data_IF_456186860670
#
_entry.id   IF_456186860670
#
_cell.length_a   1.000
_cell.length_b   1.000
_cell.length_c   1.000
_cell.angle_alpha   90.00
_cell.angle_beta   90.00
_cell.angle_gamma   90.00
#
_symmetry.space_group_name_H-M   'P 1'
#
loop_
_entity.id
_entity.type
_entity.pdbx_description
1 polymer ?
#
# COMPACT_ATOMS: atom_id res chain seq x y z
N UNK A 1 -66.82 57.98 19.79
CA UNK A 1 -66.34 57.40 18.49
C UNK A 1 -64.88 57.91 18.24
N UNK A 2 -64.90 59.59 18.52
CA UNK A 2 -63.13 60.03 17.76
C UNK A 2 -62.03 58.91 19.01
N UNK A 3 -62.44 58.22 20.11
CA UNK A 3 -61.27 57.62 20.79
C UNK A 3 -60.82 56.17 20.30
N UNK A 4 -61.81 55.47 19.83
CA UNK A 4 -61.50 53.83 18.80
C UNK A 4 -60.68 54.32 17.76
N UNK A 5 -61.13 55.36 16.79
CA UNK A 5 -60.27 55.05 15.67
C UNK A 5 -58.79 55.18 15.82
N UNK A 6 -58.73 56.16 16.87
CA UNK A 6 -57.14 56.39 17.26
C UNK A 6 -56.13 55.12 17.50
N UNK A 7 -57.14 54.34 18.22
CA UNK A 7 -56.22 53.08 19.08
C UNK A 7 -56.52 52.10 17.99
N UNK A 8 -57.29 51.98 17.35
CA UNK A 8 -56.72 51.43 15.91
C UNK A 8 -55.86 51.29 15.37
N UNK A 9 -55.78 52.93 14.41
CA UNK A 9 -54.88 53.37 13.73
C UNK A 9 -53.56 53.21 14.25
N UNK A 10 -53.15 53.06 15.42
CA UNK A 10 -51.81 52.83 16.52
C UNK A 10 -51.55 51.49 16.17
N UNK A 11 -53.10 50.34 16.73
CA UNK A 11 -53.14 48.61 16.78
C UNK A 11 -52.12 48.29 15.72
N UNK A 12 -52.52 48.87 14.42
CA UNK A 12 -52.39 48.68 12.71
C UNK A 12 -50.87 48.64 12.26
N UNK A 13 -50.64 50.37 12.45
CA UNK A 13 -49.26 51.03 12.83
C UNK A 13 -48.16 49.79 13.00
N UNK A 14 -48.64 49.42 14.57
CA UNK A 14 -47.74 48.21 15.57
C UNK A 14 -47.40 47.16 14.82
N UNK A 15 -48.82 46.87 14.35
CA UNK A 15 -48.81 45.36 13.71
C UNK A 15 -48.41 45.39 12.15
N UNK A 16 -48.07 46.98 11.30
CA UNK A 16 -47.01 46.95 10.32
C UNK A 16 -45.81 46.77 10.48
N UNK A 17 -45.16 47.72 11.23
CA UNK A 17 -44.05 47.89 12.18
C UNK A 17 -43.56 46.49 12.46
N UNK A 18 -44.25 45.30 13.36
CA UNK A 18 -43.96 44.19 13.93
C UNK A 18 -43.98 42.79 12.99
N UNK A 19 -44.65 43.26 11.65
CA UNK A 19 -44.67 42.53 10.57
C UNK A 19 -43.42 42.97 9.47
N UNK A 20 -43.34 44.15 9.33
CA UNK A 20 -42.10 44.84 8.40
C UNK A 20 -40.47 44.20 9.24
N UNK A 21 -40.84 44.13 10.75
CA UNK A 21 -39.38 43.05 11.47
C UNK A 21 -39.40 42.12 11.59
N UNK A 22 -40.13 41.76 11.18
CA UNK A 22 -40.28 40.02 11.48
C UNK A 22 -40.36 39.11 9.70
N UNK A 23 -40.38 40.08 8.60
CA UNK A 23 -39.47 39.91 7.93
C UNK A 23 -37.88 40.14 7.82
N UNK A 24 -37.46 38.82 8.79
CA UNK A 24 -36.21 38.75 8.82
C UNK A 24 -35.93 38.25 7.59
N UNK A 25 -34.89 39.12 7.03
CA UNK A 25 -34.12 39.00 6.21
C UNK A 25 -33.26 37.88 6.02
N UNK A 26 -33.87 36.44 5.71
CA UNK A 26 -33.28 35.26 5.43
C UNK A 26 -32.51 35.48 4.43
N UNK A 27 -31.15 36.28 4.77
CA UNK A 27 -30.01 36.44 3.77
C UNK A 27 -29.24 34.89 3.79
N UNK A 28 -29.80 34.44 2.90
CA UNK A 28 -29.38 32.71 2.55
C UNK A 28 -27.96 33.45 1.83
N UNK A 29 -26.99 33.30 2.89
CA UNK A 29 -25.46 33.54 2.18
C UNK A 29 -25.29 31.96 0.96
N UNK A 30 -24.45 32.44 0.70
CA UNK A 30 -23.86 31.57 -0.36
C UNK A 30 -22.94 30.76 0.00
N UNK A 31 -23.82 29.11 -0.26
CA UNK A 31 -22.81 28.36 0.26
C UNK A 31 -21.75 27.42 -0.15
N UNK A 32 -21.68 28.17 -1.48
CA UNK A 32 -20.48 27.98 -2.16
C UNK A 32 -19.92 28.79 -2.97
N UNK A 33 -18.65 29.26 -3.38
CA UNK A 33 -17.91 30.43 -4.26
C UNK A 33 -17.89 29.38 -5.64
N UNK A 34 -19.50 30.28 -6.40
CA UNK A 34 -19.55 29.59 -8.12
C UNK A 34 -18.39 30.24 -8.62
N UNK A 35 -17.66 29.57 -9.96
CA UNK A 35 -17.28 30.45 -10.92
C UNK A 35 -18.38 29.78 -12.44
N UNK A 36 -18.98 31.01 -13.29
CA UNK A 36 -18.78 30.78 -14.43
C UNK A 36 -18.15 31.34 -15.52
N UNK A 37 -17.28 31.95 -15.35
CA UNK A 37 -16.52 32.77 -16.27
C UNK A 37 -14.79 31.60 -16.38
N UNK A 38 -14.26 32.82 -16.88
CA UNK A 38 -12.85 33.06 -17.10
C UNK A 38 -12.42 33.22 -15.69
N UNK A 39 -11.64 32.33 -14.96
CA UNK A 39 -10.99 32.70 -13.55
C UNK A 39 -9.08 32.92 -14.51
N UNK A 40 -8.47 33.88 -14.34
CA UNK A 40 -7.02 33.97 -13.99
C UNK A 40 -6.50 34.45 -12.91
N UNK A 41 -5.41 34.24 -11.74
CA UNK A 41 -4.80 34.59 -10.79
C UNK A 41 -3.26 34.76 -11.26
N UNK A 42 -3.05 36.23 -11.16
CA UNK A 42 -1.63 36.23 -11.80
C UNK A 42 -0.39 35.31 -10.16
N UNK A 43 0.50 35.85 -10.90
CA UNK A 43 1.32 35.81 -9.76
C UNK A 43 2.09 35.76 -8.37
N UNK A 44 1.59 37.25 -8.07
CA UNK A 44 1.35 37.32 -6.79
C UNK A 44 -0.13 37.11 -6.07
N UNK A 45 -0.82 36.52 -7.04
CA UNK A 45 -2.36 36.55 -6.40
C UNK A 45 -2.28 35.17 -5.74
N UNK A 46 -3.34 35.69 -3.74
CA UNK A 46 -3.29 34.62 -3.24
C UNK A 46 -5.07 34.60 -2.93
N UNK A 47 -5.71 33.55 -3.34
CA UNK A 47 -6.60 33.12 -2.75
C UNK A 47 -6.79 31.65 -2.02
N UNK A 48 -7.79 32.26 -1.20
CA UNK A 48 -8.25 31.01 0.08
C UNK A 48 -9.80 31.34 0.10
N UNK A 49 -10.13 29.61 -0.43
CA UNK A 49 -11.11 29.14 -0.61
C UNK A 49 -11.87 28.98 1.59
N UNK A 50 -12.47 29.30 1.91
CA UNK A 50 -13.34 29.05 3.31
C UNK A 50 -14.20 28.15 3.20
N UNK A 51 -15.44 28.05 2.52
CA UNK A 51 -16.36 26.88 1.33
C UNK A 51 -16.11 26.75 0.31
N UNK A 52 -17.17 25.95 -0.19
CA UNK A 52 -16.89 24.71 -1.15
C UNK A 52 -17.07 25.92 -2.66
N UNK A 53 -16.57 24.98 -3.43
CA UNK A 53 -15.90 25.86 -4.73
C UNK A 53 -16.60 24.76 -6.00
N UNK A 54 -17.65 25.43 -6.61
CA UNK A 54 -18.74 24.82 -7.90
C UNK A 54 -17.96 25.47 -9.36
N UNK A 55 -16.89 24.83 -10.04
CA UNK A 55 -16.52 25.78 -11.25
C UNK A 55 -16.92 25.21 -12.47
N UNK A 56 -17.67 25.98 -12.96
CA UNK A 56 -18.24 25.96 -14.36
C UNK A 56 -17.30 26.78 -15.43
N UNK A 57 -16.80 27.10 -15.19
CA UNK A 57 -15.74 28.05 -16.21
C UNK A 57 -14.38 27.39 -16.23
N UNK A 58 -13.17 28.52 -17.08
CA UNK A 58 -12.25 27.73 -17.47
C UNK A 58 -10.81 28.59 -16.55
N UNK A 59 -9.95 27.55 -16.10
CA UNK A 59 -9.09 28.30 -15.48
C UNK A 59 -7.64 28.88 -16.40
N UNK A 60 -7.66 29.58 -17.04
CA UNK A 60 -6.50 30.59 -17.55
C UNK A 60 -5.38 31.29 -16.94
N UNK A 61 -4.51 30.63 -17.76
CA UNK A 61 -2.58 31.43 -17.63
C UNK A 61 -2.70 31.47 -15.87
N UNK A 62 -3.09 30.77 -14.81
CA UNK A 62 -2.59 30.71 -13.26
C UNK A 62 -1.64 30.78 -12.97
N UNK A 63 -1.10 31.24 -12.13
CA UNK A 63 0.23 31.40 -11.40
C UNK A 63 0.30 31.82 -10.48
N UNK A 64 -0.53 32.23 -9.51
CA UNK A 64 -0.72 32.44 -7.84
C UNK A 64 -1.39 31.12 -7.42
N UNK A 65 -1.21 31.52 -6.12
CA UNK A 65 -1.49 29.96 -5.30
C UNK A 65 -3.36 30.07 -5.12
N UNK A 66 -3.66 28.83 -4.89
CA UNK A 66 -5.28 28.76 -4.17
C UNK A 66 -5.43 27.88 -3.34
N UNK A 67 -5.96 28.15 -1.97
CA UNK A 67 -5.99 27.29 -0.85
C UNK A 67 -6.92 27.33 -0.68
N UNK A 68 -7.09 25.63 0.13
CA UNK A 68 -8.78 25.47 0.82
C UNK A 68 -8.16 25.53 2.73
N UNK A 69 -9.33 26.20 3.20
CA UNK A 69 -8.63 26.65 4.57
C UNK A 69 -9.97 25.78 5.45
N UNK A 70 -10.30 25.24 6.28
CA UNK A 70 -11.19 24.70 7.22
C UNK A 70 -10.91 24.14 8.46
N UNK A 71 -11.38 23.75 9.76
CA UNK A 71 -11.13 23.25 10.77
C UNK A 71 -12.31 22.45 11.22
N UNK A 72 -13.01 22.54 10.86
CA UNK A 72 -14.51 22.22 11.25
C UNK A 72 -15.52 21.48 10.38
N UNK A 73 -15.19 21.73 9.11
CA UNK A 73 -15.90 21.02 8.16
C UNK A 73 -14.99 20.77 6.93
N UNK A 74 -15.49 19.50 6.06
CA UNK A 74 -14.98 19.60 5.33
C UNK A 74 -15.17 20.32 4.11
N UNK A 75 -14.55 20.37 2.70
CA UNK A 75 -14.87 21.36 1.80
C UNK A 75 -14.94 20.44 0.70
N UNK A 76 -15.49 21.49 -0.73
CA UNK A 76 -16.25 20.62 -1.64
C UNK A 76 -15.54 21.22 -2.59
N UNK A 77 -14.38 20.41 -3.60
CA UNK A 77 -14.21 21.43 -5.35
C UNK A 77 -15.23 20.51 -5.78
N UNK A 78 -16.18 21.12 -7.10
CA UNK A 78 -17.12 20.64 -7.91
C UNK A 78 -18.11 21.13 -8.85
N UNK A 79 -18.53 21.11 -9.60
CA UNK A 79 -18.97 21.76 -10.91
C UNK A 79 -18.48 20.86 -12.40
N UNK A 80 -19.11 21.45 -13.07
CA UNK A 80 -18.67 20.94 -14.42
C UNK A 80 -17.31 21.12 -15.26
N UNK A 81 -16.44 21.94 -14.75
CA UNK A 81 -15.15 22.39 -15.57
C UNK A 81 -14.08 21.93 -14.55
N UNK A 82 -12.76 21.19 -15.39
CA UNK A 82 -11.73 20.83 -14.10
C UNK A 82 -10.84 22.00 -13.85
N UNK A 83 -11.00 23.03 -12.62
CA UNK A 83 -9.77 24.07 -12.00
C UNK A 83 -8.64 23.49 -12.46
N UNK A 84 -7.77 24.36 -12.98
CA UNK A 84 -6.58 24.05 -12.60
C UNK A 84 -5.33 24.89 -11.93
N UNK A 85 -4.89 24.73 -11.25
CA UNK A 85 -4.26 25.66 -9.42
C UNK A 85 -2.61 25.79 -10.47
N UNK A 86 -2.25 26.47 -9.78
CA UNK A 86 -0.71 26.74 -10.41
C UNK A 86 -0.04 26.62 -8.78
N UNK A 87 0.22 26.98 -8.06
CA UNK A 87 0.02 26.10 -6.52
C UNK A 87 -1.23 25.66 -5.70
N UNK A 88 -0.87 24.86 -5.01
CA UNK A 88 -2.37 24.95 -4.11
C UNK A 88 -2.14 24.39 -3.00
N UNK A 89 -3.41 24.69 -1.82
CA UNK A 89 -2.60 24.36 -0.85
C UNK A 89 -4.06 23.55 0.12
N UNK A 90 -3.71 22.49 0.99
CA UNK A 90 -4.81 22.31 1.45
C UNK A 90 -4.57 22.19 2.87
N UNK A 91 -5.62 22.74 3.77
CA UNK A 91 -5.68 22.74 5.20
C UNK A 91 -6.99 22.48 5.77
N UNK A 92 -7.76 21.25 5.45
CA UNK A 92 -9.30 20.78 6.04
C UNK A 92 -8.62 20.23 6.63
N UNK A 93 -9.05 19.93 7.95
CA UNK A 93 -9.07 19.24 8.80
C UNK A 93 -10.23 18.17 8.99
N UNK A 94 -11.02 17.95 8.35
CA UNK A 94 -12.34 17.68 8.13
C UNK A 94 -12.33 16.91 6.31
N UNK A 95 -10.98 17.04 5.82
CA UNK A 95 -10.56 16.18 3.83
C UNK A 95 -11.31 17.39 3.47
N UNK A 96 -10.87 17.59 1.95
CA UNK A 96 -11.18 18.10 0.71
C UNK A 96 -11.61 17.65 -0.17
N UNK A 97 -12.95 17.16 -0.59
CA UNK A 97 -13.50 16.16 -1.09
C UNK A 97 -13.29 16.82 -2.82
N UNK A 98 -13.02 16.11 -3.35
CA UNK A 98 -13.03 16.27 -4.97
C UNK A 98 -13.86 15.44 -6.09
N UNK A 99 -14.63 16.27 -6.66
CA UNK A 99 -15.86 15.67 -7.28
C UNK A 99 -15.57 15.65 -8.90
N UNK A 100 -14.39 16.42 -9.40
CA UNK A 100 -14.42 16.44 -10.66
C UNK A 100 -12.68 16.69 -10.74
N UNK A 101 -11.72 16.36 -12.09
CA UNK A 101 -10.06 16.33 -11.85
C UNK A 101 -10.03 17.89 -11.33
N UNK A 102 -8.99 17.47 -10.23
CA UNK A 102 -8.28 19.07 -10.26
C UNK A 102 -6.85 18.77 -10.87
N UNK A 103 -6.21 20.02 -11.60
CA UNK A 103 -4.83 20.38 -12.12
C UNK A 103 -3.94 20.66 -11.43
N UNK A 104 -2.37 20.54 -11.37
CA UNK A 104 -1.89 21.21 -10.18
C UNK A 104 -0.23 21.45 -11.40
N UNK A 105 -0.10 22.94 -11.48
CA UNK A 105 1.11 23.00 -12.76
C UNK A 105 2.36 23.33 -11.56
N UNK A 106 2.67 23.18 -10.28
CA UNK A 106 3.40 24.15 -9.95
C UNK A 106 3.66 23.07 -8.14
N UNK A 107 2.71 23.17 -7.54
CA UNK A 107 3.23 22.65 -6.23
C UNK A 107 1.55 22.43 -5.69
N UNK A 108 1.94 20.74 -4.79
CA UNK A 108 0.26 20.88 -3.77
C UNK A 108 1.21 20.90 -2.32
N UNK A 109 0.79 21.70 -1.74
CA UNK A 109 1.01 21.38 -0.39
C UNK A 109 -0.12 20.88 0.47
N UNK A 110 0.08 19.62 1.22
CA UNK A 110 -0.71 18.84 1.75
C UNK A 110 0.07 19.46 3.45
N UNK A 111 -1.13 20.25 3.80
CA UNK A 111 -1.00 20.78 5.73
C UNK A 111 -1.77 20.03 6.64
N UNK A 112 -3.31 20.03 6.10
CA UNK A 112 -3.96 18.99 7.40
C UNK A 112 -5.51 18.14 6.83
N UNK A 113 -5.47 17.51 6.64
CA UNK A 113 -6.68 16.39 6.08
C UNK A 113 -6.35 16.00 4.48
N UNK A 114 -7.07 14.93 4.04
CA UNK A 114 -7.10 14.17 3.26
C UNK A 114 -7.83 14.80 2.29
N UNK A 115 -7.20 14.57 0.57
CA UNK A 115 -7.97 15.22 -0.64
C UNK A 115 -8.19 13.86 -1.33
N UNK A 116 -9.77 13.88 -0.62
CA UNK A 116 -10.71 12.43 -1.24
C UNK A 116 -11.53 12.71 -2.30
N UNK A 117 -10.94 11.74 -3.42
CA UNK A 117 -11.24 11.27 -4.46
C UNK A 117 -12.23 10.42 -4.83
N UNK A 118 -12.76 9.88 -5.50
CA UNK A 118 -14.38 8.68 -5.63
C UNK A 118 -13.37 7.60 -6.15
N UNK A 119 -13.13 6.83 -5.29
CA UNK A 119 -12.71 5.36 -6.31
C UNK A 119 -13.57 4.59 -7.20
N UNK A 120 -14.99 4.99 -7.11
CA UNK A 120 -15.55 4.12 -8.48
C UNK A 120 -15.34 5.30 -9.49
N UNK A 121 -14.54 6.12 -9.68
CA UNK A 121 -14.95 7.29 -10.86
C UNK A 121 -13.47 7.68 -10.72
N UNK A 122 -12.57 6.90 -11.58
CA UNK A 122 -11.07 7.37 -11.51
C UNK A 122 -10.49 8.38 -12.41
N UNK A 123 -11.44 8.95 -13.69
CA UNK A 123 -11.53 10.07 -13.60
C UNK A 123 -11.71 11.18 -13.02
N UNK A 124 -12.19 11.41 -11.65
CA UNK A 124 -11.85 12.32 -10.66
C UNK A 124 -10.96 11.93 -10.06
N UNK A 125 -10.02 12.72 -10.14
CA UNK A 125 -8.39 12.82 -9.55
C UNK A 125 -7.76 14.01 -8.96
N UNK A 126 -6.45 14.20 -8.76
CA UNK A 126 -5.73 14.94 -8.72
C UNK A 126 -4.76 14.95 -9.65
N UNK A 127 -4.39 15.87 -10.48
CA UNK A 127 -3.32 15.48 -11.95
C UNK A 127 -2.73 16.27 -11.40
N UNK A 128 -0.47 16.14 -11.23
CA UNK A 128 0.36 16.47 -11.33
C UNK A 128 1.02 16.45 -12.91
N UNK A 129 0.71 17.88 -13.42
CA UNK A 129 1.13 18.19 -14.78
C UNK A 129 2.82 18.56 -14.74
N UNK A 130 2.96 18.11 -16.03
CA UNK A 130 4.68 18.68 -16.21
C UNK A 130 5.89 18.56 -15.33
N UNK A 131 6.37 19.42 -14.73
CA UNK A 131 7.28 19.43 -13.58
C UNK A 131 6.72 19.59 -12.07
N UNK A 132 4.93 19.52 -11.88
CA UNK A 132 4.86 20.00 -10.79
C UNK A 132 5.15 18.82 -9.77
N UNK A 133 5.19 19.06 -8.39
CA UNK A 133 5.39 18.44 -7.23
C UNK A 133 4.54 18.28 -6.18
N UNK A 134 4.92 18.31 -4.95
CA UNK A 134 3.94 18.19 -4.12
C UNK A 134 4.68 17.82 -2.64
N UNK A 135 4.06 19.08 -1.78
CA UNK A 135 5.30 18.37 0.14
C UNK A 135 4.32 17.72 1.01
N UNK A 136 4.26 17.60 1.95
CA UNK A 136 3.70 17.60 3.15
C UNK A 136 2.55 15.98 3.69
N UNK A 137 2.89 15.50 2.56
CA UNK A 137 2.20 13.95 2.58
C UNK A 137 2.49 13.35 3.89
N UNK A 138 1.90 12.87 4.41
CA UNK A 138 1.40 11.94 5.32
C UNK A 138 -0.07 10.75 5.72
N UNK A 139 0.18 9.99 6.75
CA UNK A 139 -0.80 9.09 6.92
C UNK A 139 -2.00 10.07 7.22
N UNK A 140 -2.03 11.34 7.26
CA UNK A 140 -3.74 11.88 7.65
C UNK A 140 -3.41 12.96 6.46
N UNK A 141 -2.30 13.16 5.44
CA UNK A 141 -2.23 14.35 4.38
C UNK A 141 -2.14 13.89 3.29
N UNK A 142 -2.59 12.97 2.96
CA UNK A 142 -2.39 12.54 1.59
C UNK A 142 -4.05 12.30 0.56
N UNK A 143 -3.84 11.87 -0.64
CA UNK A 143 -4.90 11.46 -1.42
C UNK A 143 -5.16 10.50 -1.18
N UNK A 144 -6.72 9.95 -0.65
CA UNK A 144 -7.40 8.92 -0.26
C UNK A 144 -8.58 9.77 -1.82
N UNK A 145 -7.52 8.20 -2.66
CA UNK A 145 -8.55 7.93 -3.55
C UNK A 145 -7.31 7.91 -4.82
N UNK A 146 -8.08 8.09 -6.08
CA UNK A 146 -6.78 8.56 -7.42
C UNK A 146 -6.07 9.61 -7.57
N UNK A 147 -4.62 9.65 -7.70
CA UNK A 147 -4.04 10.98 -7.60
C UNK A 147 -3.53 10.35 -9.59
N UNK A 148 -3.26 11.31 -10.48
CA UNK A 148 -2.85 11.52 -11.37
C UNK A 148 -1.45 11.90 -12.15
N UNK A 149 -0.74 11.83 -12.69
CA UNK A 149 0.51 12.61 -13.47
C UNK A 149 0.12 12.63 -14.90
N UNK A 150 0.62 14.08 -15.35
CA UNK A 150 0.32 13.69 -16.86
C UNK A 150 2.18 15.06 -17.74
N UNK A 151 2.37 13.84 -18.35
CA UNK A 151 3.52 14.55 -19.25
C UNK A 151 4.86 14.36 -18.10
N UNK A 152 5.39 13.13 -17.94
CA UNK A 152 6.58 12.90 -16.93
C UNK A 152 6.47 11.51 -17.05
N UNK A 153 7.91 11.49 -17.07
CA UNK A 153 8.57 10.04 -17.12
C UNK A 153 8.44 9.10 -15.19
N UNK A 154 8.66 10.46 -13.97
CA UNK A 154 8.88 9.61 -13.10
C UNK A 154 7.85 10.35 -12.00
N UNK A 155 7.61 9.75 -11.30
CA UNK A 155 6.80 10.32 -10.04
C UNK A 155 6.10 9.74 -9.17
N UNK A 156 5.83 9.86 -7.53
CA UNK A 156 5.57 9.26 -6.33
C UNK A 156 4.19 9.73 -6.34
N UNK A 157 3.21 8.91 -6.17
CA UNK A 157 1.75 9.16 -5.84
C UNK A 157 1.57 9.41 -4.68
N UNK A 158 1.64 10.49 -3.99
CA UNK A 158 1.02 11.06 -2.75
C UNK A 158 -0.56 10.10 -2.47
N UNK A 159 -0.75 8.79 -2.42
CA UNK A 159 -1.74 7.98 -2.11
C UNK A 159 -1.63 7.24 -0.75
N UNK A 160 -3.16 7.00 -0.14
CA UNK A 160 -3.35 5.81 0.80
C UNK A 160 -4.54 5.66 0.72
N UNK A 161 -5.11 5.14 2.30
CA UNK A 161 -6.45 5.48 2.74
C UNK A 161 -6.32 4.58 3.99
N UNK A 162 -7.56 5.62 4.84
CA UNK A 162 -7.41 5.54 6.29
C UNK A 162 -6.27 6.39 6.70
N UNK A 163 -5.78 5.63 7.62
CA UNK A 163 -4.61 6.49 8.57
C UNK A 163 -3.13 6.32 8.14
N UNK A 164 -3.11 5.18 6.70
CA UNK A 164 -2.22 4.65 5.79
C UNK A 164 -1.39 5.51 4.63
N UNK A 165 -0.56 6.23 4.86
CA UNK A 165 0.60 6.63 3.20
C UNK A 165 0.79 5.34 2.73
N UNK A 166 0.61 5.03 1.73
CA UNK A 166 1.14 3.74 0.62
C UNK A 166 1.52 4.15 -0.69
N UNK A 167 2.75 4.96 -0.94
CA UNK A 167 3.26 5.60 -2.27
C UNK A 167 3.11 4.72 -3.22
N UNK A 168 2.65 4.86 -4.43
CA UNK A 168 3.49 4.22 -5.44
C UNK A 168 4.18 4.79 -6.07
N UNK A 169 5.60 4.56 -6.38
CA UNK A 169 6.76 5.83 -7.27
C UNK A 169 6.29 4.94 -8.69
N UNK A 170 6.58 5.90 -9.96
CA UNK A 170 6.79 5.15 -10.86
C UNK A 170 8.06 5.68 -11.97
N UNK A 171 8.48 4.77 -12.58
CA UNK A 171 9.77 5.30 -13.22
C UNK A 171 9.78 4.86 -14.36
N UNK A 172 9.16 5.72 -15.83
CA UNK A 172 8.66 5.35 -17.20
C UNK A 172 9.94 5.33 -18.22
N UNK A 173 9.68 4.63 -19.23
CA UNK A 173 10.84 4.53 -20.31
C UNK A 173 10.84 5.90 -21.07
N UNK A 174 9.54 6.82 -21.08
CA UNK A 174 9.58 7.92 -21.52
C UNK A 174 8.27 8.48 -21.19
N UNK A 175 7.82 9.98 -21.22
CA UNK A 175 7.07 10.94 -20.78
C UNK A 175 5.50 9.68 -21.21
N UNK A 176 4.85 9.96 -19.68
CA UNK A 176 3.69 9.41 -19.72
C UNK A 176 2.63 10.81 -19.82
N UNK A 177 1.86 10.25 -21.11
CA UNK A 177 0.50 11.05 -21.47
C UNK A 177 -0.24 11.68 -20.18
N UNK A 178 -0.52 10.25 -19.57
CA UNK A 178 -1.38 10.25 -18.49
C UNK A 178 -1.49 9.00 -17.90
N UNK A 179 -0.58 8.95 -16.70
CA UNK A 179 -1.17 8.03 -16.05
C UNK A 179 -1.82 8.15 -14.16
N UNK A 180 -2.89 7.41 -13.99
CA UNK A 180 -3.23 7.75 -12.66
C UNK A 180 -2.90 6.54 -11.46
N UNK A 181 -3.12 6.57 -10.44
CA UNK A 181 -3.22 5.26 -9.52
C UNK A 181 -4.18 5.49 -8.23
N UNK A 182 -4.24 4.47 -7.52
CA UNK A 182 -5.44 4.74 -5.77
C UNK A 182 -4.72 3.28 -5.46
N UNK A 183 -4.96 3.38 -4.15
CA UNK A 183 -4.72 2.54 -2.87
C UNK A 183 -5.72 1.76 -2.28
N UNK A 184 -5.49 0.50 -2.03
CA UNK A 184 -6.72 -0.19 -1.40
C UNK A 184 -6.38 -0.77 -0.13
N UNK A 185 -6.64 -0.75 1.08
CA UNK A 185 -6.26 -1.50 2.27
C UNK A 185 -7.33 -2.86 1.96
N UNK A 186 -7.47 -3.18 1.19
CA UNK A 186 -8.27 -4.69 1.22
C UNK A 186 -7.60 -5.62 0.69
N UNK A 187 -8.64 -6.74 0.69
CA UNK A 187 -8.66 -8.21 0.27
C UNK A 187 -8.90 -8.05 -1.16
N UNK A 188 -7.90 -8.18 -1.99
CA UNK A 188 -8.16 -8.85 -3.64
C UNK A 188 -8.96 -9.45 -3.74
N UNK A 189 -9.29 -11.06 -3.14
CA UNK A 189 -10.22 -11.63 -3.41
C UNK A 189 -11.80 -11.02 -3.18
N UNK A 190 -12.04 -10.02 -2.54
CA UNK A 190 -13.10 -9.52 -2.07
C UNK A 190 -13.50 -7.76 -2.28
N UNK A 191 -12.12 -7.22 -3.45
CA UNK A 191 -12.48 -5.65 -3.64
C UNK A 191 -13.70 -5.01 -3.89
N UNK A 192 -13.91 -3.67 -2.77
CA UNK A 192 -14.52 -2.53 -3.35
C UNK A 192 -14.74 -2.16 -4.52
N UNK A 193 -13.87 -2.75 -5.73
CA UNK A 193 -14.59 -2.77 -7.17
C UNK A 193 -15.19 -3.67 -7.44
N UNK A 194 -16.47 -3.16 -8.16
CA UNK A 194 -17.35 -3.49 -8.57
C UNK A 194 -17.63 -4.66 -9.57
N UNK A 195 -17.81 -6.05 -8.99
CA UNK A 195 -17.91 -6.67 -10.24
C UNK A 195 -16.51 -7.69 -10.29
N UNK A 196 -15.32 -7.37 -9.99
CA UNK A 196 -14.41 -8.23 -10.06
C UNK A 196 -14.24 -8.79 -8.90
N UNK A 197 -12.90 -9.91 -9.12
CA UNK A 197 -12.06 -10.50 -7.64
C UNK A 197 -11.00 -10.89 -8.44
N UNK A 198 -10.02 -11.40 -7.95
CA UNK A 198 -8.87 -11.11 -7.80
C UNK A 198 -8.00 -12.35 -7.26
N UNK A 199 -8.63 -13.92 -7.46
CA UNK A 199 -8.72 -14.83 -6.70
C UNK A 199 -7.11 -14.88 -6.17
N UNK A 200 -6.42 -15.14 -5.26
CA UNK A 200 -4.98 -15.49 -5.09
C UNK A 200 -4.58 -16.27 -5.06
N UNK A 201 -5.65 -17.09 -5.02
CA UNK A 201 -4.83 -18.66 -5.68
C UNK A 201 -4.32 -19.29 -7.00
N UNK A 202 -5.24 -18.04 -7.91
CA UNK A 202 -4.60 -18.36 -9.41
C UNK A 202 -3.60 -17.23 -9.92
N UNK A 203 -2.28 -18.22 -10.16
CA UNK A 203 -1.09 -17.47 -10.04
C UNK A 203 -0.88 -18.42 -11.38
N UNK A 204 0.32 -17.52 -11.94
CA UNK A 204 1.38 -18.24 -13.24
C UNK A 204 2.26 -19.60 -12.55
N UNK A 205 2.38 -19.68 -11.68
CA UNK A 205 2.54 -21.37 -10.99
C UNK A 205 2.40 -21.62 -9.39
N UNK A 206 2.66 -22.78 -9.03
CA UNK A 206 2.21 -22.91 -7.54
C UNK A 206 3.26 -22.58 -6.68
N UNK A 207 4.48 -21.80 -7.09
CA UNK A 207 5.27 -20.89 -6.34
C UNK A 207 4.82 -19.19 -6.13
N UNK A 208 4.40 -19.09 -6.85
CA UNK A 208 4.04 -17.68 -6.29
C UNK A 208 3.02 -17.35 -5.36
N UNK A 209 3.66 -16.65 -4.36
CA UNK A 209 2.36 -16.35 -3.03
C UNK A 209 1.75 -14.34 -3.35
N UNK A 210 0.86 -14.48 -3.33
CA UNK A 210 -0.19 -13.18 -3.51
C UNK A 210 -0.72 -12.59 -1.82
N UNK A 211 -0.37 -11.22 -1.75
CA UNK A 211 -0.73 -10.77 -0.47
C UNK A 211 -2.36 -10.68 -0.80
N UNK A 212 -2.85 -10.65 0.32
CA UNK A 212 -4.38 -10.85 0.73
C UNK A 212 -4.66 -9.24 1.28
N UNK A 213 -3.98 -8.32 2.04
CA UNK A 213 -4.27 -7.35 2.26
C UNK A 213 -4.29 -5.76 2.16
N UNK A 214 -3.84 -5.52 0.49
CA UNK A 214 -3.73 -4.53 0.13
C UNK A 214 -3.10 -4.61 -1.31
N UNK A 215 -3.78 -3.54 -2.30
CA UNK A 215 -3.77 -3.81 -3.46
C UNK A 215 -3.48 -2.47 -3.93
N UNK A 216 -3.22 -1.99 -5.40
CA UNK A 216 -2.70 -0.74 -5.84
C UNK A 216 -3.13 -0.98 -7.65
N UNK A 217 -4.13 0.04 -7.81
CA UNK A 217 -4.78 0.03 -8.92
C UNK A 217 -3.67 1.27 -9.36
N UNK A 218 -3.52 0.78 -10.79
CA UNK A 218 -2.34 1.47 -11.26
C UNK A 218 -2.20 1.49 -13.47
N UNK A 219 -2.69 2.97 -13.92
CA UNK A 219 -3.54 2.70 -15.31
C UNK A 219 -2.31 3.73 -15.90
N UNK A 220 -1.74 2.80 -16.96
CA UNK A 220 -0.17 3.78 -17.34
C UNK A 220 0.05 2.75 -18.78
N UNK A 221 0.73 3.69 -19.77
CA UNK A 221 0.42 2.92 -20.95
C UNK A 221 2.22 2.67 -21.53
N UNK A 222 3.16 3.28 -20.89
CA UNK A 222 4.49 2.98 -20.83
C UNK A 222 4.83 1.74 -20.14
N UNK A 223 5.81 1.64 -20.99
CA UNK A 223 6.87 0.56 -19.70
C UNK A 223 7.01 1.24 -18.66
N UNK A 224 6.92 0.73 -17.35
CA UNK A 224 7.09 1.81 -16.24
C UNK A 224 7.65 0.28 -15.15
N UNK A 225 8.75 1.07 -14.17
CA UNK A 225 9.03 -0.14 -13.24
C UNK A 225 8.21 0.47 -12.03
N UNK A 226 7.92 0.09 -10.78
CA UNK A 226 6.87 0.39 -10.21
C UNK A 226 7.47 -0.02 -8.73
N UNK A 227 7.45 0.99 -7.83
CA UNK A 227 8.30 0.85 -6.28
C UNK A 227 6.55 0.67 -5.62
N UNK A 228 6.53 -0.21 -4.78
CA UNK A 228 5.79 -0.91 -4.03
C UNK A 228 6.05 -0.51 -1.76
N UNK A 229 5.92 0.35 -1.27
CA UNK A 229 6.05 0.45 -0.25
C UNK A 229 5.04 -0.52 1.06
N UNK A 230 5.70 -1.66 2.02
CA UNK A 230 5.29 -1.81 3.51
C UNK A 230 5.72 -1.80 4.17
N UNK A 231 4.26 -1.75 5.06
CA UNK A 231 4.99 -1.99 6.69
C UNK A 231 4.32 -2.79 7.47
N UNK A 232 4.46 -2.75 8.68
CA UNK A 232 4.16 -4.02 9.33
C UNK A 232 2.62 -4.45 9.36
N UNK A 233 1.87 -3.81 8.97
CA UNK A 233 0.49 -4.40 8.45
C UNK A 233 0.11 -4.86 7.23
N UNK A 234 1.01 -4.70 6.39
CA UNK A 234 0.74 -5.18 5.23
C UNK A 234 1.88 -7.01 5.35
N UNK A 235 2.02 -7.36 6.53
CA UNK A 235 2.57 -8.61 6.85
C UNK A 235 2.93 -9.59 5.65
N UNK A 236 4.29 -8.47 5.56
CA UNK A 236 5.54 -8.77 4.06
C UNK A 236 6.06 -10.35 4.48
N UNK A 237 5.89 -10.54 5.95
CA UNK A 237 7.14 -11.96 6.12
C UNK A 237 6.04 -13.26 5.41
N UNK A 238 4.76 -13.08 5.16
CA UNK A 238 4.05 -14.29 5.01
C UNK A 238 4.42 -14.29 3.53
N UNK A 239 5.08 -13.73 3.09
CA UNK A 239 5.51 -14.25 1.50
C UNK A 239 7.12 -14.60 0.85
N UNK A 240 7.78 -14.43 1.93
CA UNK A 240 9.31 -14.91 2.08
C UNK A 240 9.46 -15.30 3.36
N UNK A 241 10.88 -15.94 3.23
CA UNK A 241 12.14 -16.26 4.33
C UNK A 241 13.00 -15.09 4.67
N UNK A 242 13.34 -14.21 2.89
CA UNK A 242 14.15 -13.10 3.08
C UNK A 242 13.20 -11.93 2.60
N UNK A 243 13.66 -10.89 2.54
CA UNK A 243 12.98 -9.77 2.03
C UNK A 243 13.21 -9.75 0.50
N UNK A 244 14.18 -10.60 -0.05
CA UNK A 244 14.68 -10.35 -1.54
C UNK A 244 13.90 -11.77 -1.97
N UNK A 245 12.51 -12.39 -0.95
CA UNK A 245 12.04 -13.31 -2.00
C UNK A 245 10.73 -12.47 -2.32
N UNK A 246 10.52 -11.29 -1.55
CA UNK A 246 9.51 -10.46 -2.36
C UNK A 246 9.23 -10.10 -3.74
N UNK A 247 8.36 -9.83 -3.79
CA UNK A 247 8.03 -9.70 -5.26
C UNK A 247 7.11 -8.64 -5.99
N UNK A 248 7.03 -7.80 -6.50
CA UNK A 248 5.49 -7.23 -7.06
C UNK A 248 4.91 -8.52 -7.78
N UNK A 249 3.62 -8.07 -7.64
CA UNK A 249 2.71 -8.99 -8.59
C UNK A 249 1.61 -8.33 -9.19
N UNK A 250 1.36 -9.05 -10.10
CA UNK A 250 0.21 -8.17 -11.08
C UNK A 250 -0.90 -9.50 -11.75
N UNK A 251 -2.37 -8.77 -11.35
CA UNK A 251 -3.25 -10.04 -12.16
C UNK A 251 -3.45 -9.11 -13.34
N UNK A 252 -3.20 -9.97 -14.22
CA UNK A 252 -3.52 -10.46 -16.26
C UNK A 252 -4.47 -10.15 -16.59
N UNK A 253 -4.39 -8.69 -16.71
CA UNK A 253 -6.10 -8.75 -17.45
C UNK A 253 -6.86 -10.08 -18.60
N UNK A 254 -5.42 -10.30 -19.34
CA UNK A 254 -5.44 -11.12 -20.35
C UNK A 254 -5.63 -12.75 -19.97
N UNK A 255 -4.57 -13.09 -18.92
CA UNK A 255 -4.40 -14.53 -18.43
C UNK A 255 -5.25 -15.00 -17.22
N UNK A 256 -6.03 -13.79 -16.48
CA UNK A 256 -7.01 -13.44 -15.41
C UNK A 256 -5.89 -14.86 -14.72
N UNK A 257 -4.67 -14.79 -14.21
CA UNK A 257 -3.84 -15.00 -13.16
C UNK A 257 -2.86 -14.22 -12.73
N UNK A 258 -2.28 -14.42 -11.83
CA UNK A 258 -1.74 -13.27 -11.15
C UNK A 258 -0.08 -13.62 -11.40
N UNK A 259 0.53 -12.96 -12.02
CA UNK A 259 2.23 -12.97 -12.77
C UNK A 259 3.27 -12.46 -11.97
N UNK A 260 4.51 -12.88 -11.89
CA UNK A 260 5.72 -12.40 -11.05
C UNK A 260 5.76 -11.29 -11.73
N UNK A 261 6.20 -10.00 -11.52
CA UNK A 261 6.50 -8.41 -12.10
C UNK A 261 8.16 -7.89 -11.38
N UNK A 262 8.79 -8.92 -11.12
CA UNK A 262 9.88 -9.02 -10.33
C UNK A 262 9.89 -8.25 -9.40
N UNK A 263 11.46 -8.22 -8.87
CA UNK A 263 11.80 -7.51 -7.84
C UNK A 263 13.86 -7.09 -7.63
N UNK A 264 13.87 -6.23 -8.96
CA UNK A 264 14.76 -5.26 -9.24
C UNK A 264 15.71 -4.63 -7.85
N UNK A 265 14.86 -4.07 -7.51
CA UNK A 265 15.39 -3.71 -5.95
C UNK A 265 14.47 -3.95 -4.53
N UNK A 266 14.96 -4.13 -3.97
CA UNK A 266 14.30 -4.43 -2.22
C UNK A 266 15.08 -3.91 -1.23
N UNK A 267 14.51 -2.92 -0.53
CA UNK A 267 15.40 -2.39 0.68
C UNK A 267 13.90 -2.59 1.97
N UNK A 268 14.73 -1.90 3.20
CA UNK A 268 14.21 -2.25 4.30
C UNK A 268 14.35 -3.81 5.37
N UNK A 269 13.60 -3.69 5.99
CA UNK A 269 12.93 -5.15 6.85
C UNK A 269 11.81 -5.73 6.44
N UNK A 270 11.22 -6.57 6.90
CA UNK A 270 9.77 -7.07 7.05
C UNK A 270 8.92 -6.19 7.33
N UNK A 271 9.31 -5.00 9.04
CA UNK A 271 8.11 -4.07 9.46
C UNK A 271 8.14 -3.02 8.74
N UNK A 272 9.28 -2.70 7.49
CA UNK A 272 9.19 -1.58 6.83
C UNK A 272 10.01 -1.78 5.54
N UNK A 273 10.07 -1.44 4.13
CA UNK A 273 10.76 -1.35 3.37
C UNK A 273 9.69 -1.17 1.72
N UNK A 274 10.63 -1.34 0.56
CA UNK A 274 10.11 -0.90 -0.36
C UNK A 274 10.61 -2.20 -1.45
N UNK A 275 9.83 -2.45 -2.71
CA UNK A 275 10.64 -3.29 -3.74
C UNK A 275 10.05 -2.63 -5.02
N UNK A 276 10.89 -3.12 -5.86
CA UNK A 276 11.09 -2.17 -7.23
C UNK A 276 10.91 -3.70 -8.27
N UNK A 277 9.46 -3.12 -9.08
CA UNK A 277 9.19 -4.13 -10.17
C UNK A 277 10.56 -4.23 -11.30
N UNK A 278 10.45 -5.23 -12.05
CA UNK A 278 10.78 -5.34 -13.29
C UNK A 278 9.99 -4.59 -14.43
N UNK A 279 10.54 -3.98 -15.63
CA UNK A 279 9.50 -3.01 -16.42
C UNK A 279 8.39 -3.69 -17.07
N UNK A 280 7.12 -3.14 -16.74
CA UNK A 280 5.84 -3.75 -17.22
C UNK A 280 5.64 -2.92 -17.57
N UNK A 281 4.13 -2.70 -18.79
CA UNK A 281 2.88 -1.96 -18.89
C UNK A 281 2.14 -1.94 -18.18
N UNK A 282 1.63 -0.73 -17.26
CA UNK A 282 0.79 -0.84 -16.06
C UNK A 282 -0.32 -1.25 -16.50
N UNK A 283 -1.41 -0.69 -17.43
CA UNK A 283 -2.48 -0.95 -18.32
C UNK A 283 -2.57 -2.61 -18.61
N UNK A 284 -2.02 -3.43 -19.19
CA UNK A 284 -1.92 -5.02 -18.97
C UNK A 284 -2.18 -5.73 -17.60
N UNK A 285 -1.83 -5.45 -16.73
CA UNK A 285 -2.42 -5.71 -15.63
C UNK A 285 -3.89 -5.00 -14.70
N UNK A 286 -4.90 -5.53 -13.87
CA UNK A 286 -5.71 -4.67 -13.25
C UNK A 286 -5.45 -4.09 -12.03
N UNK A 287 -4.70 -5.15 -11.06
CA UNK A 287 -4.15 -4.58 -9.63
C UNK A 287 -2.51 -5.23 -9.84
N UNK A 288 -2.07 -4.29 -9.12
CA UNK A 288 -0.94 -4.81 -8.63
C UNK A 288 -0.30 -4.98 -7.12
N UNK A 289 -0.01 -6.02 -6.44
CA UNK A 289 0.13 -6.04 -4.93
C UNK A 289 1.81 -6.41 -4.58
N UNK A 290 1.93 -6.62 -3.20
CA UNK A 290 3.53 -7.63 -2.63
C UNK A 290 2.57 -8.67 -2.92
N UNK A 291 4.06 -9.25 -3.46
CA UNK A 291 3.31 -10.75 -3.40
C UNK A 291 4.98 -11.39 -2.83
N UNK A 292 5.26 -12.74 -2.99
CA UNK A 292 6.68 -13.54 -2.73
C UNK A 292 6.61 -14.76 -3.30
N UNK A 293 8.01 -15.40 -3.00
CA UNK A 293 7.74 -17.15 -3.32
C UNK A 293 7.22 -17.50 -2.10
N UNK A 294 6.27 -18.88 -2.22
CA UNK A 294 5.78 -19.46 -1.51
C UNK A 294 6.41 -20.72 -1.27
N UNK A 295 7.28 -20.31 -0.45
CA UNK A 295 8.75 -21.56 -0.14
C UNK A 295 8.69 -22.95 0.73
N UNK A 296 7.38 -23.80 -0.48
CA UNK A 296 7.44 -24.68 -0.02
C UNK A 296 8.50 -25.68 -0.95
N UNK A 297 9.32 -24.70 -1.69
CA UNK A 297 10.22 -25.49 -2.62
C UNK A 297 11.35 -24.38 -3.62
N UNK A 298 11.77 -23.42 -2.84
CA UNK A 298 12.77 -22.48 -3.52
C UNK A 298 13.61 -23.35 -3.23
N UNK A 299 14.74 -22.78 -4.59
CA UNK A 299 15.81 -23.31 -5.02
C UNK A 299 17.06 -23.48 -3.89
N UNK A 300 17.49 -24.53 -3.43
CA UNK A 300 18.20 -24.62 -2.22
C UNK A 300 19.44 -24.50 -3.17
N UNK A 301 20.54 -23.41 -2.76
CA UNK A 301 21.78 -23.34 -3.48
C UNK A 301 22.49 -24.62 -2.75
N UNK A 302 23.17 -25.47 -3.93
CA UNK A 302 23.95 -26.15 -3.53
C UNK A 302 25.02 -26.32 -3.23
N UNK A 303 24.99 -25.41 -2.08
CA UNK A 303 26.70 -26.23 -1.48
C UNK A 303 26.78 -27.52 -1.12
N UNK A 304 27.80 -27.72 -1.32
CA UNK A 304 28.04 -28.97 -0.84
C UNK A 304 28.24 -29.15 0.35
N UNK A 305 27.29 -29.34 1.28
CA UNK A 305 27.45 -29.83 2.45
C UNK A 305 27.46 -31.42 2.42
N UNK A 306 28.18 -32.18 2.98
CA UNK A 306 28.40 -33.51 2.89
C UNK A 306 26.43 -33.92 3.81
N UNK A 307 26.92 -35.09 3.21
CA UNK A 307 25.78 -35.82 3.87
C UNK A 307 26.36 -36.16 5.23
N UNK A 308 25.31 -36.22 6.75
CA UNK A 308 25.80 -36.40 7.86
C UNK A 308 25.78 -37.74 8.09
N UNK A 309 26.31 -38.59 9.12
CA UNK A 309 26.14 -39.37 9.72
C UNK A 309 25.86 -39.34 11.14
N UNK A 310 24.87 -39.77 12.20
CA UNK A 310 24.97 -39.74 13.52
C UNK A 310 25.00 -41.29 14.30
N UNK A 311 25.94 -41.08 15.43
CA UNK A 311 25.28 -42.28 16.14
C UNK A 311 25.30 -41.80 17.64
N UNK A 312 24.20 -41.04 17.78
CA UNK A 312 24.71 -40.14 19.44
C UNK A 312 24.20 -41.37 20.37
N UNK A 313 25.23 -42.19 21.11
CA UNK A 313 25.55 -43.19 21.63
C UNK A 313 26.45 -42.75 22.99
N UNK A 314 26.82 -40.98 23.31
CA UNK A 314 27.37 -40.15 23.85
C UNK A 314 29.18 -40.58 24.37
N UNK A 315 29.64 -41.52 23.05
CA UNK A 315 31.00 -41.84 23.64
C UNK A 315 31.69 -40.59 22.72
N UNK A 316 31.35 -39.66 22.58
CA UNK A 316 32.15 -38.47 21.81
C UNK A 316 32.28 -38.05 20.63
N UNK A 317 32.14 -39.16 19.48
CA UNK A 317 32.22 -39.54 18.16
C UNK A 317 30.28 -39.49 17.34
N UNK A 318 30.26 -38.62 16.35
CA UNK A 318 29.25 -38.37 16.06
C UNK A 318 28.37 -38.30 16.28
N UNK A 319 27.75 -37.92 17.74
CA UNK A 319 27.25 -37.63 18.53
C UNK A 319 25.90 -36.24 18.37
N UNK A 320 26.35 -35.53 17.62
CA UNK A 320 25.58 -34.36 17.08
C UNK A 320 25.66 -34.42 15.67
N UNK A 321 24.63 -33.36 15.39
CA UNK A 321 24.86 -32.90 13.92
C UNK A 321 25.28 -31.63 13.53
N UNK A 322 26.99 -31.53 13.21
CA UNK A 322 27.98 -30.83 13.31
C UNK A 322 27.57 -29.86 11.78
N UNK A 323 26.85 -29.17 11.45
CA UNK A 323 27.32 -27.99 10.22
C UNK A 323 28.70 -27.31 10.33
N UNK A 324 29.30 -27.69 9.42
CA UNK A 324 30.62 -26.69 9.55
C UNK A 324 30.34 -25.37 8.88
N UNK A 325 30.91 -24.32 9.70
CA UNK A 325 30.94 -23.01 9.54
C UNK A 325 29.56 -22.73 9.84
N UNK A 326 28.67 -23.10 10.41
CA UNK A 326 27.22 -22.29 11.30
C UNK A 326 27.81 -21.22 12.25
N UNK A 327 28.63 -21.30 12.87
CA UNK A 327 29.28 -20.19 13.84
C UNK A 327 29.48 -18.69 13.06
N UNK A 328 29.52 -18.99 11.89
CA UNK A 328 29.33 -17.87 10.80
C UNK A 328 28.17 -17.50 10.45
N UNK A 329 27.04 -18.05 11.53
CA UNK A 329 25.90 -17.25 10.91
C UNK A 329 24.95 -17.67 12.06
N UNK A 330 25.03 -16.82 13.02
CA UNK A 330 24.41 -16.73 14.29
C UNK A 330 22.87 -16.34 14.04
N UNK A 331 22.07 -15.62 13.30
CA UNK A 331 21.10 -15.56 12.74
C UNK A 331 20.58 -17.02 11.80
N UNK A 332 20.68 -18.02 12.22
CA UNK A 332 19.92 -19.50 11.33
C UNK A 332 18.88 -20.12 11.64
N UNK A 333 18.48 -20.58 11.36
CA UNK A 333 16.95 -21.81 11.60
C UNK A 333 17.48 -23.11 10.98
N UNK A 334 17.27 -24.41 11.84
CA UNK A 334 17.49 -25.58 11.33
C UNK A 334 16.56 -26.08 11.76
N UNK A 335 15.53 -26.72 10.84
CA UNK A 335 14.62 -27.83 10.55
C UNK A 335 15.01 -29.33 10.38
N UNK A 336 14.24 -30.69 11.05
CA UNK A 336 14.86 -31.96 10.78
C UNK A 336 13.23 -32.86 9.99
N UNK A 337 13.09 -33.40 9.03
CA UNK A 337 11.99 -33.55 8.95
C UNK A 337 12.56 -35.92 8.96
N UNK A 338 11.62 -36.08 8.92
CA UNK A 338 11.37 -37.70 8.91
C UNK A 338 11.39 -38.41 7.52
N UNK A 339 11.73 -39.33 6.78
CA UNK A 339 10.99 -39.60 5.31
C UNK A 339 9.94 -39.64 4.96
N UNK A 340 8.37 -39.26 6.08
CA UNK A 340 7.29 -39.15 5.58
C UNK A 340 6.80 -38.13 5.33
N UNK A 341 8.23 -36.70 5.75
CA UNK A 341 8.13 -35.47 5.68
C UNK A 341 7.83 -34.91 6.64
N UNK A 342 7.22 -35.51 8.15
CA UNK A 342 6.83 -34.70 9.54
C UNK A 342 8.22 -34.11 10.27
N UNK A 343 8.21 -32.78 10.07
CA UNK A 343 9.36 -32.07 11.15
C UNK A 343 9.50 -32.96 12.49
N UNK A 344 10.40 -33.00 12.88
CA UNK A 344 11.23 -33.78 14.50
C UNK A 344 11.71 -32.94 14.93
N UNK A 345 12.39 -31.63 14.49
CA UNK A 345 13.60 -31.34 14.97
C UNK A 345 13.10 -29.54 14.49
N UNK A 346 13.03 -28.55 15.11
CA UNK A 346 13.54 -27.17 15.01
C UNK A 346 14.14 -26.12 15.53
N UNK A 347 14.97 -25.89 15.30
CA UNK A 347 15.39 -24.80 16.29
C UNK A 347 16.26 -23.56 15.50
N UNK A 348 16.14 -22.02 15.72
CA UNK A 348 16.72 -21.08 15.85
C UNK A 348 17.99 -20.69 16.48
N UNK A 349 18.80 -20.34 16.18
CA UNK A 349 20.44 -20.31 16.46
C UNK A 349 20.87 -21.07 17.05
N UNK A 350 20.52 -22.01 15.91
CA UNK A 350 21.38 -23.52 16.12
C UNK A 350 22.51 -23.56 15.63
N UNK A 351 23.03 -23.99 16.81
CA UNK A 351 25.04 -24.06 16.85
C UNK A 351 25.38 -25.56 17.75
N UNK A 352 24.91 -26.72 16.20
CA UNK A 352 25.52 -27.50 16.83
C UNK A 352 25.24 -28.83 17.73
N UNK A 353 23.71 -28.32 18.12
CA UNK A 353 23.16 -28.71 19.61
C UNK A 353 22.10 -30.48 19.21
N UNK A 354 22.13 -30.55 17.59
CA UNK A 354 20.97 -31.64 17.99
C UNK A 354 21.63 -33.08 17.74
N UNK A 355 21.27 -34.14 18.76
CA UNK A 355 21.62 -34.95 19.52
C UNK A 355 20.80 -36.18 19.11
N UNK A 356 19.99 -36.22 18.18
CA UNK A 356 19.11 -37.07 17.95
C UNK A 356 17.68 -36.66 18.61
N UNK A 357 17.18 -36.37 19.21
CA UNK A 357 16.00 -35.97 19.76
C UNK A 357 15.66 -34.97 19.39
N UNK A 358 14.24 -35.40 19.13
CA UNK A 358 12.85 -34.48 18.58
C UNK A 358 12.47 -33.41 19.86
N UNK A 359 12.68 -32.03 19.56
CA UNK A 359 11.66 -31.34 20.35
C UNK A 359 10.72 -30.60 19.63
N UNK A 360 9.64 -31.24 18.87
CA UNK A 360 8.45 -30.65 18.52
C UNK A 360 7.55 -31.51 18.91
N UNK A 361 6.22 -31.19 19.18
CA UNK A 361 5.14 -31.96 19.65
C UNK A 361 4.32 -33.12 18.84
N UNK A 362 4.16 -34.40 19.11
CA UNK A 362 3.38 -35.06 18.31
C UNK A 362 3.98 -36.41 18.12
N UNK A 363 5.50 -36.19 18.06
CA UNK A 363 6.18 -37.27 17.67
C UNK A 363 6.47 -38.55 19.46
N UNK A 364 6.05 -39.68 18.67
CA UNK A 364 5.88 -40.95 20.09
C UNK A 364 6.96 -40.94 20.43
N UNK A 365 7.78 -40.42 20.46
CA UNK A 365 9.49 -40.87 20.96
C UNK A 365 9.85 -39.73 21.90
N UNK A 366 8.87 -38.65 22.50
CA UNK A 366 9.92 -37.35 23.12
C UNK A 366 10.70 -38.52 24.28
N UNK A 367 12.02 -37.82 24.00
CA UNK A 367 13.06 -38.30 25.37
C UNK A 367 13.39 -39.73 25.07
N UNK A 368 13.21 -40.39 24.01
CA UNK A 368 13.57 -41.63 24.03
C UNK A 368 14.94 -41.70 22.46
N UNK A 369 14.74 -40.52 22.03
CA UNK A 369 15.47 -40.45 20.64
C UNK A 369 14.84 -41.29 19.66
N UNK A 370 15.01 -40.42 18.65
CA UNK A 370 14.42 -40.63 17.30
C UNK A 370 15.13 -41.84 16.28
N UNK A 371 14.05 -42.60 15.64
CA UNK A 371 14.41 -44.25 15.36
C UNK A 371 15.55 -43.91 14.75
N UNK A 372 16.20 -45.46 14.03
CA UNK A 372 17.22 -45.22 12.76
C UNK A 372 16.67 -45.18 11.43
N UNK A 373 17.02 -44.39 10.89
CA UNK A 373 16.99 -43.77 9.67
C UNK A 373 17.48 -42.43 8.86
N UNK A 374 16.86 -42.18 7.49
CA UNK A 374 17.12 -41.48 7.36
C UNK A 374 16.32 -40.14 7.48
N UNK A 375 16.84 -39.21 7.77
CA UNK A 375 16.46 -37.68 7.87
C UNK A 375 16.75 -36.60 7.15
N UNK A 376 15.86 -35.66 6.95
CA UNK A 376 15.88 -34.66 5.50
C UNK A 376 15.98 -33.11 6.75
N UNK A 377 16.87 -32.45 6.29
CA UNK A 377 17.44 -31.12 7.13
C UNK A 377 17.30 -30.00 6.05
N UNK A 378 16.53 -28.98 6.76
CA UNK A 378 16.73 -27.56 6.63
C UNK A 378 17.41 -26.92 6.68
N UNK A 379 18.58 -25.87 6.81
CA UNK A 379 19.65 -24.60 7.29
C UNK A 379 18.94 -24.09 6.40
N UNK A 380 18.27 -22.46 7.15
CA UNK A 380 18.19 -21.79 6.21
C UNK A 380 19.53 -20.53 6.99
N UNK A 381 20.22 -19.84 7.06
CA UNK A 381 20.95 -19.08 7.47
C UNK A 381 20.75 -17.48 6.84
N UNK A 382 20.51 -16.93 7.79
CA UNK A 382 19.59 -15.93 7.26
C UNK A 382 20.51 -14.25 7.28
N UNK A 383 21.73 -14.83 7.47
CA UNK A 383 23.40 -13.56 7.82
C UNK A 383 23.52 -13.33 6.12
N UNK A 384 23.31 -14.62 5.51
CA UNK A 384 24.15 -14.46 4.16
C UNK A 384 22.55 -14.95 2.71
N UNK A 385 21.72 -14.83 3.65
CA UNK A 385 20.54 -14.90 2.41
C UNK A 385 20.38 -16.67 1.63
N UNK A 386 20.76 -17.71 2.32
CA UNK A 386 21.32 -18.96 2.34
C UNK A 386 20.17 -19.73 2.73
N UNK A 387 19.78 -20.56 1.77
CA UNK A 387 19.09 -22.09 2.46
C UNK A 387 19.88 -23.62 1.49
N UNK A 388 20.28 -24.44 2.57
CA UNK A 388 20.42 -25.42 2.39
C UNK A 388 19.45 -26.87 2.48
N UNK A 389 19.07 -27.61 1.39
CA UNK A 389 18.87 -29.13 1.97
C UNK A 389 19.52 -30.25 2.08
N UNK A 390 19.89 -30.97 2.40
CA UNK A 390 20.53 -31.92 2.85
C UNK A 390 19.97 -33.23 3.61
N UNK A 391 20.44 -34.83 3.50
CA UNK A 391 19.95 -35.49 4.21
C UNK A 391 20.67 -36.08 5.39
N UNK A 392 20.71 -36.93 6.58
CA UNK A 392 21.21 -37.47 7.22
C UNK A 392 21.33 -38.63 7.52
N UNK A 393 21.90 -39.74 8.20
CA UNK A 393 21.41 -41.11 8.34
C UNK A 393 21.49 -41.43 10.10
N UNK A 394 20.49 -41.52 11.06
CA UNK A 394 20.51 -41.48 12.48
C UNK A 394 20.54 -42.71 12.44
N UNK A 395 21.86 -43.64 13.70
CA UNK A 395 21.08 -44.37 14.25
C UNK A 395 20.77 -44.60 15.71
N UNK A 396 20.17 -45.06 16.32
CA UNK A 396 20.06 -45.17 17.44
C UNK A 396 21.03 -45.59 18.19
N UNK A 397 20.77 -44.89 19.54
CA UNK A 397 21.03 -44.75 20.98
C UNK A 397 20.90 -46.30 21.03
N UNK A 398 22.20 -47.06 20.90
CA UNK A 398 21.27 -48.77 21.84
C UNK A 398 22.12 -48.37 23.13
N UNK A 399 21.51 -48.36 24.44
CA UNK A 399 21.80 -48.44 25.46
C UNK A 399 22.56 -50.09 25.68
N UNK A 400 23.57 -50.04 25.77
CA UNK A 400 24.38 -50.91 26.36
C UNK A 400 24.27 -51.07 28.01
#
# INVERSE_FOLDING_TARGET
MKHIDKFMRNTYTLIHTICIALCTIYSYGQDAVHNYGNIQIHDDGLVGFHMDVINNGAFNQNKGLVGFYAMDKALTISGGSNPIFYDFEIAVDNDLYVDNTVGVLNNANFITGDVVTNRTASEVNINFLNDSFYIGEGNTTKVDGYAAMSNKTDFTFPIGQFDKLRPLTISSESSNDYTKAAYYFEDPNTPSIVGTTFDTSLTENQFLSVSEYEFWHLEGSIPSKVTLTWDQDSNASLYGDFITDLKVVGWSIIDKVWVNLGNTNVEGDFNSGSITSEDFIPSDYEIITIGGNSDLLETVENISLDNYYMTPNGDGFNDFLVIEGIEGSPNNTLQIFNRYGRMVYSMKNYNNEFNGISNVNGVIAKNIGLPSGIYFYIVTLNDINLKHQGYLYLTTREDN
#
